data_IF_900522032654
#
_entry.id   IF_900522032654
#
_cell.length_a   1.000
_cell.length_b   1.000
_cell.length_c   1.000
_cell.angle_alpha   90.00
_cell.angle_beta   90.00
_cell.angle_gamma   90.00
#
_symmetry.space_group_name_H-M   'P 1'
#
loop_
_entity.id
_entity.type
_entity.pdbx_description
1 polymer ?
#
# COMPACT_ATOMS: atom_id res chain seq x y z
N UNK A 1 -37.45 -47.53 -25.74
CA UNK A 1 -35.98 -48.26 -25.60
C UNK A 1 -35.56 -46.94 -25.47
N UNK A 2 -35.19 -46.45 -24.34
CA UNK A 2 -34.25 -45.12 -24.11
C UNK A 2 -33.08 -45.26 -22.30
N UNK A 3 -32.39 -45.09 -22.29
CA UNK A 3 -31.50 -45.57 -21.52
C UNK A 3 -30.94 -45.04 -20.03
N UNK A 4 -31.35 -45.37 -19.39
CA UNK A 4 -30.56 -45.07 -18.21
C UNK A 4 -29.17 -44.61 -18.01
N UNK A 5 -28.97 -43.28 -16.88
CA UNK A 5 -26.93 -42.84 -17.25
C UNK A 5 -27.22 -42.57 -15.72
N UNK A 6 -26.51 -43.68 -14.47
CA UNK A 6 -26.00 -43.65 -13.39
C UNK A 6 -24.91 -42.59 -13.23
N UNK A 7 -25.15 -41.44 -12.54
CA UNK A 7 -24.05 -40.80 -12.11
C UNK A 7 -23.38 -40.84 -10.45
N UNK A 8 -22.67 -41.44 -10.44
CA UNK A 8 -21.82 -41.49 -8.81
C UNK A 8 -20.92 -40.56 -8.85
N UNK A 9 -21.17 -40.01 -7.30
CA UNK A 9 -20.33 -39.13 -7.03
C UNK A 9 -19.03 -39.60 -6.41
N UNK A 10 -17.56 -38.66 -6.97
CA UNK A 10 -16.13 -39.00 -6.81
C UNK A 10 -15.31 -38.65 -5.87
N UNK A 11 -16.02 -38.64 -4.66
CA UNK A 11 -15.51 -38.09 -3.48
C UNK A 11 -15.69 -39.25 -1.83
N UNK A 12 -15.02 -40.12 -1.72
CA UNK A 12 -15.11 -41.12 -0.53
C UNK A 12 -13.99 -40.36 0.34
N UNK A 13 -15.08 -40.00 1.75
CA UNK A 13 -14.08 -39.66 2.70
C UNK A 13 -13.27 -40.89 3.30
N UNK A 14 -12.07 -40.39 4.08
CA UNK A 14 -10.82 -41.55 4.22
C UNK A 14 -11.33 -42.14 5.76
N UNK A 15 -11.37 -43.27 5.93
CA UNK A 15 -11.55 -44.32 7.19
C UNK A 15 -10.41 -43.93 7.57
N UNK A 16 -10.53 -43.55 8.87
CA UNK A 16 -9.66 -43.60 9.90
C UNK A 16 -9.02 -45.07 10.81
N UNK A 17 -8.62 -45.64 10.33
CA UNK A 17 -7.96 -46.73 10.97
C UNK A 17 -6.86 -47.29 11.92
N UNK A 18 -7.49 -47.45 12.87
CA UNK A 18 -6.78 -47.39 14.29
C UNK A 18 -4.93 -48.53 14.36
N UNK A 19 -3.80 -47.80 14.85
CA UNK A 19 -2.67 -48.44 15.74
C UNK A 19 -2.18 -47.13 16.16
N UNK A 20 -1.68 -47.40 17.40
CA UNK A 20 -0.40 -46.67 18.01
C UNK A 20 0.73 -47.19 17.93
N UNK A 21 1.74 -46.16 18.04
CA UNK A 21 2.72 -46.41 18.99
C UNK A 21 3.35 -45.40 19.81
N UNK A 22 4.02 -45.68 20.93
CA UNK A 22 4.20 -44.97 22.18
C UNK A 22 5.55 -44.24 21.86
N UNK A 23 5.80 -43.12 22.10
CA UNK A 23 6.93 -42.87 22.82
C UNK A 23 6.98 -40.99 22.85
N UNK A 24 6.64 -41.16 24.27
CA UNK A 24 7.47 -39.57 24.97
C UNK A 24 7.97 -38.32 24.20
N UNK A 25 7.62 -37.22 24.49
CA UNK A 25 7.77 -36.09 26.00
C UNK A 25 7.08 -35.01 25.43
N UNK A 26 7.10 -34.50 26.62
CA UNK A 26 6.23 -33.80 27.03
C UNK A 26 5.50 -31.90 26.24
N UNK A 27 4.37 -32.02 26.20
CA UNK A 27 3.56 -30.27 25.84
C UNK A 27 3.96 -29.90 27.03
N UNK A 28 4.63 -28.26 27.02
CA UNK A 28 3.82 -26.83 27.93
C UNK A 28 4.49 -25.97 26.79
N UNK A 29 3.27 -25.40 25.98
CA UNK A 29 3.58 -23.93 25.78
C UNK A 29 2.72 -23.00 27.02
N UNK A 30 3.45 -22.33 27.35
CA UNK A 30 3.31 -21.05 28.02
C UNK A 30 3.41 -19.57 27.47
N UNK A 31 1.93 -18.86 27.68
CA UNK A 31 2.21 -17.46 27.47
C UNK A 31 1.85 -16.81 28.65
N UNK A 32 2.08 -15.59 28.60
CA UNK A 32 2.48 -14.20 29.51
C UNK A 32 3.61 -14.29 30.27
N UNK A 33 4.81 -13.34 30.72
CA UNK A 33 4.36 -12.31 31.61
C UNK A 33 5.42 -11.07 31.08
N UNK A 34 5.25 -10.03 31.29
CA UNK A 34 4.97 -8.75 31.21
C UNK A 34 6.57 -8.10 31.97
N UNK A 35 7.01 -7.71 30.93
CA UNK A 35 8.77 -6.86 31.49
C UNK A 35 8.30 -5.19 31.93
N UNK A 36 8.11 -5.04 33.02
CA UNK A 36 8.07 -3.82 33.56
C UNK A 36 9.41 -3.32 34.06
N UNK A 37 9.70 -1.99 32.88
CA UNK A 37 11.13 -2.12 32.90
C UNK A 37 11.15 -1.03 34.29
N UNK A 38 11.93 -1.19 35.22
CA UNK A 38 12.76 -0.60 36.00
C UNK A 38 13.33 0.17 36.01
N UNK A 39 13.47 1.51 35.98
CA UNK A 39 14.85 2.19 36.05
C UNK A 39 15.35 2.60 37.72
N UNK A 40 16.16 2.56 37.74
CA UNK A 40 16.79 2.91 38.96
C UNK A 40 18.52 3.84 38.74
N UNK A 41 18.33 5.41 38.30
CA UNK A 41 19.71 5.59 38.40
C UNK A 41 20.84 5.23 39.48
N UNK A 42 21.61 5.35 39.26
CA UNK A 42 22.94 5.79 40.08
C UNK A 42 23.99 5.87 39.52
N UNK A 43 25.19 7.45 40.02
CA UNK A 43 25.89 8.56 39.54
C UNK A 43 26.90 7.60 39.57
N UNK A 44 28.07 7.97 38.95
CA UNK A 44 29.65 8.00 39.33
C UNK A 44 30.83 6.91 38.90
N UNK A 45 31.16 8.03 37.66
CA UNK A 45 33.06 8.22 37.73
C UNK A 45 33.91 7.03 37.46
N UNK A 46 34.46 7.66 36.42
CA UNK A 46 35.95 7.89 36.05
C UNK A 46 37.01 6.71 35.48
N UNK A 47 37.52 6.92 34.08
CA UNK A 47 38.86 6.72 33.44
C UNK A 47 38.87 5.67 33.12
N UNK A 48 39.57 5.10 32.25
CA UNK A 48 40.56 4.48 31.66
C UNK A 48 40.92 4.89 30.18
N UNK A 49 42.19 5.24 30.08
CA UNK A 49 42.93 6.03 28.95
C UNK A 49 44.15 4.54 28.30
N UNK A 50 43.91 4.62 26.87
CA UNK A 50 44.64 3.51 26.08
C UNK A 50 44.60 4.55 24.77
N UNK A 51 46.14 4.55 24.36
CA UNK A 51 46.20 5.15 22.92
C UNK A 51 46.44 4.02 22.00
N UNK A 52 46.31 4.06 21.03
CA UNK A 52 47.12 3.75 19.83
C UNK A 52 46.42 4.09 18.58
N UNK A 53 47.25 5.61 18.06
CA UNK A 53 47.36 5.69 16.98
C UNK A 53 46.20 5.61 15.26
N UNK A 54 45.25 6.38 15.08
CA UNK A 54 45.43 7.34 14.03
C UNK A 54 45.61 6.46 12.72
N UNK A 55 44.22 7.02 11.75
CA UNK A 55 44.32 7.43 10.61
C UNK A 55 42.81 8.26 10.86
N UNK A 56 42.67 9.61 10.66
CA UNK A 56 42.11 10.39 9.89
C UNK A 56 40.18 9.61 9.21
N UNK A 57 39.14 10.77 9.52
CA UNK A 57 38.88 12.15 9.51
C UNK A 57 37.23 11.94 10.30
N UNK A 58 37.54 13.08 10.69
CA UNK A 58 37.01 13.96 11.92
C UNK A 58 35.95 15.05 11.11
N UNK A 59 34.28 14.49 11.71
CA UNK A 59 33.46 15.44 10.97
C UNK A 59 33.20 16.08 12.21
N UNK A 60 33.77 17.11 12.60
CA UNK A 60 34.22 18.42 13.26
C UNK A 60 33.02 19.26 13.05
N UNK A 61 31.47 19.34 13.77
CA UNK A 61 31.12 20.61 13.80
C UNK A 61 29.63 20.55 14.41
N UNK A 62 29.12 19.37 14.44
CA UNK A 62 27.93 19.39 16.06
C UNK A 62 28.38 20.46 17.24
N UNK A 63 27.65 21.53 17.30
CA UNK A 63 27.68 22.56 18.51
C UNK A 63 28.67 23.10 18.71
N UNK A 64 28.26 24.52 17.51
CA UNK A 64 28.53 25.93 17.98
C UNK A 64 27.59 26.45 16.66
N UNK A 65 26.84 27.16 16.59
CA UNK A 65 26.48 28.19 16.82
C UNK A 65 25.18 28.57 17.32
N UNK A 66 23.97 28.78 18.21
CA UNK A 66 23.20 29.73 18.51
C UNK A 66 24.04 31.25 18.21
N UNK A 67 22.77 31.66 17.68
CA UNK A 67 22.78 33.19 17.44
C UNK A 67 23.67 34.00 16.00
N UNK A 68 23.80 33.23 15.15
CA UNK A 68 23.76 33.89 13.44
C UNK A 68 22.88 33.01 12.41
N UNK A 69 21.86 33.42 12.41
CA UNK A 69 20.99 33.42 10.97
C UNK A 69 20.26 33.90 11.51
N UNK A 70 20.06 35.44 11.24
CA UNK A 70 19.56 36.83 10.35
C UNK A 70 20.95 37.29 8.95
N UNK A 71 20.85 36.53 8.49
CA UNK A 71 20.61 36.96 6.93
C UNK A 71 22.09 36.58 6.50
N UNK A 72 22.64 34.95 5.90
CA UNK A 72 23.46 35.18 4.93
C UNK A 72 22.48 34.25 4.04
N UNK A 73 22.36 34.77 3.16
CA UNK A 73 21.14 34.34 1.69
C UNK A 73 22.49 33.35 1.32
N UNK A 74 22.11 32.02 0.82
CA UNK A 74 22.24 31.14 0.24
C UNK A 74 21.10 30.37 -0.40
N UNK A 75 20.18 31.44 -1.15
CA UNK A 75 18.85 30.38 -1.29
C UNK A 75 18.66 29.26 -2.65
N UNK A 76 18.96 28.11 -2.08
CA UNK A 76 18.48 27.23 -3.43
C UNK A 76 17.21 27.42 -3.66
N UNK A 77 16.76 28.23 -3.70
CA UNK A 77 15.42 28.37 -4.18
C UNK A 77 14.82 27.42 -5.06
N UNK A 78 14.55 26.15 -5.37
CA UNK A 78 14.18 25.09 -5.37
C UNK A 78 12.51 25.68 -5.75
N UNK A 79 12.35 26.52 -6.94
CA UNK A 79 11.50 27.26 -7.58
C UNK A 79 10.36 26.03 -8.17
N UNK A 80 9.42 26.00 -6.88
CA UNK A 80 8.15 25.83 -7.27
C UNK A 80 7.26 26.51 -7.74
N UNK A 81 7.41 25.94 -9.03
CA UNK A 81 6.28 27.13 -9.93
C UNK A 81 4.65 27.23 -9.11
N UNK A 82 4.49 28.63 -9.25
CA UNK A 82 2.95 28.73 -8.50
C UNK A 82 2.02 28.10 -9.40
N UNK A 83 2.25 27.44 -10.63
CA UNK A 83 1.26 26.42 -11.31
C UNK A 83 1.04 25.63 -10.42
N UNK A 84 -0.47 25.98 -10.33
CA UNK A 84 -1.25 24.40 -10.08
C UNK A 84 -0.95 23.36 -11.05
N UNK A 85 -0.91 22.22 -9.92
CA UNK A 85 -0.35 20.95 -10.83
C UNK A 85 -1.55 20.58 -11.47
N UNK A 86 -1.25 20.08 -12.79
CA UNK A 86 -2.49 19.07 -13.86
C UNK A 86 -2.49 17.35 -13.49
N UNK A 87 -3.93 17.81 -12.90
CA UNK A 87 -3.95 15.78 -12.20
C UNK A 87 -5.18 15.70 -13.35
N UNK A 88 -4.58 14.22 -13.85
CA UNK A 88 -5.47 13.31 -14.75
C UNK A 88 -6.39 12.70 -13.69
N UNK A 89 -7.63 11.84 -14.33
CA UNK A 89 -8.37 10.82 -13.64
C UNK A 89 -8.80 10.64 -14.21
N UNK A 90 -8.83 8.94 -14.52
CA UNK A 90 -8.41 7.87 -15.30
C UNK A 90 -9.67 7.51 -15.14
N UNK A 91 -10.29 6.83 -14.15
CA UNK A 91 -11.29 6.56 -13.81
C UNK A 91 -12.58 6.68 -12.68
N UNK A 92 -13.50 6.75 -12.78
CA UNK A 92 -14.89 7.04 -11.83
C UNK A 92 -14.06 7.26 -10.36
N UNK A 93 -14.06 8.19 -9.97
CA UNK A 93 -14.06 8.82 -8.29
C UNK A 93 -15.41 9.71 -7.71
N UNK A 94 -15.27 9.09 -6.06
CA UNK A 94 -16.60 9.94 -5.77
C UNK A 94 -15.89 11.27 -5.55
N UNK A 95 -17.27 11.97 -5.74
CA UNK A 95 -17.00 13.84 -5.64
C UNK A 95 -16.46 14.35 -4.34
N UNK A 96 -16.39 13.87 -3.02
CA UNK A 96 -15.71 14.40 -1.87
C UNK A 96 -13.86 13.79 -2.31
N UNK A 97 -13.46 13.28 -2.97
CA UNK A 97 -12.14 12.55 -3.56
C UNK A 97 -12.09 14.37 -4.55
N UNK A 98 -12.68 14.18 -5.60
CA UNK A 98 -12.43 15.00 -6.51
C UNK A 98 -12.84 16.32 -5.85
N UNK A 99 -13.33 16.97 -5.15
CA UNK A 99 -13.10 17.85 -4.57
C UNK A 99 -11.93 18.58 -3.93
N UNK A 100 -11.67 17.37 -3.47
CA UNK A 100 -9.97 17.54 -2.29
C UNK A 100 -8.87 17.67 -3.51
N UNK A 101 -9.20 16.96 -4.85
CA UNK A 101 -8.33 17.19 -5.71
C UNK A 101 -8.35 18.09 -6.40
N UNK A 102 -9.65 18.95 -6.31
CA UNK A 102 -10.14 20.12 -7.06
C UNK A 102 -9.27 21.42 -6.35
N UNK A 103 -9.01 21.15 -4.81
CA UNK A 103 -8.53 22.22 -3.89
C UNK A 103 -7.10 22.52 -3.84
N UNK A 104 -6.62 21.81 -4.68
CA UNK A 104 -4.72 21.34 -5.21
C UNK A 104 -4.16 21.21 -6.35
N UNK A 105 -5.31 21.46 -7.08
CA UNK A 105 -4.39 21.50 -8.47
C UNK A 105 -6.02 21.72 -9.94
N UNK A 106 -5.23 21.27 -10.59
CA UNK A 106 -6.19 21.96 -11.83
C UNK A 106 -6.61 20.20 -12.34
N UNK A 107 -8.10 19.20 -12.07
CA UNK A 107 -8.48 18.57 -12.39
C UNK A 107 -9.05 18.20 -13.56
N UNK A 108 -8.19 17.13 -14.56
CA UNK A 108 -8.52 16.56 -15.55
C UNK A 108 -9.47 15.43 -15.15
N UNK A 109 -10.89 15.48 -15.68
CA UNK A 109 -11.35 14.18 -16.06
C UNK A 109 -11.80 13.23 -16.83
N UNK A 110 -10.96 12.14 -17.43
CA UNK A 110 -11.21 11.77 -18.46
C UNK A 110 -11.40 10.06 -18.75
N UNK A 111 -12.78 9.73 -18.88
CA UNK A 111 -12.73 8.31 -18.51
C UNK A 111 -12.76 7.02 -19.72
N UNK A 112 -12.76 6.13 -19.68
CA UNK A 112 -12.29 4.70 -20.23
C UNK A 112 -11.40 5.28 -21.87
N UNK A 113 -10.33 5.52 -21.26
CA UNK A 113 -8.78 6.00 -21.80
C UNK A 113 -8.80 5.05 -22.52
N UNK A 114 -8.58 4.58 -23.99
CA UNK A 114 -7.69 3.56 -24.74
C UNK A 114 -5.79 4.05 -24.17
N UNK A 115 -5.01 3.06 -24.25
CA UNK A 115 -3.90 2.77 -23.68
C UNK A 115 -3.07 4.09 -24.91
N UNK A 116 -3.14 4.67 -26.31
CA UNK A 116 -2.85 5.39 -26.93
C UNK A 116 -3.35 7.07 -26.48
N UNK A 117 -4.36 6.70 -26.19
CA UNK A 117 -4.83 8.28 -25.31
C UNK A 117 -4.48 9.03 -24.51
N UNK A 118 -4.35 7.56 -23.79
CA UNK A 118 -3.85 7.99 -22.21
C UNK A 118 -2.41 8.17 -22.30
N UNK A 119 -1.43 7.66 -22.93
CA UNK A 119 -0.20 8.18 -23.42
C UNK A 119 -0.29 9.41 -24.20
N UNK A 120 -0.67 9.47 -24.84
CA UNK A 120 -1.46 11.71 -25.58
C UNK A 120 -1.75 12.16 -24.39
N UNK A 121 -2.63 12.37 -23.31
CA UNK A 121 -2.98 12.87 -22.28
C UNK A 121 -1.67 13.38 -21.35
N UNK A 122 -0.91 12.17 -20.81
CA UNK A 122 -0.29 12.27 -19.77
C UNK A 122 0.77 13.10 -20.09
N UNK A 123 1.53 13.30 -21.38
CA UNK A 123 2.31 14.25 -21.63
C UNK A 123 2.38 15.43 -21.04
N UNK A 124 1.11 16.10 -20.79
CA UNK A 124 1.17 17.17 -20.42
C UNK A 124 0.67 17.34 -18.86
N UNK A 125 0.19 16.20 -17.82
CA UNK A 125 0.00 15.97 -16.72
C UNK A 125 1.19 16.23 -15.77
N UNK A 126 0.88 16.42 -14.27
CA UNK A 126 1.82 16.02 -13.30
C UNK A 126 1.92 15.33 -12.67
N UNK A 127 0.22 14.98 -12.11
CA UNK A 127 -0.39 13.26 -11.60
C UNK A 127 -1.14 12.81 -12.32
N UNK A 128 -1.31 11.50 -12.12
CA UNK A 128 -2.66 10.36 -12.38
C UNK A 128 -3.24 9.38 -11.40
N UNK A 129 -3.93 9.71 -11.47
CA UNK A 129 -5.24 9.25 -10.81
C UNK A 129 -6.14 7.86 -11.29
N UNK A 130 -5.54 6.67 -10.86
CA UNK A 130 -5.97 5.50 -11.35
C UNK A 130 -7.12 4.25 -10.18
N UNK A 131 -7.44 3.42 -10.85
CA UNK A 131 -8.21 2.59 -10.05
C UNK A 131 -7.92 0.96 -10.63
N UNK A 132 -8.82 0.31 -10.86
CA UNK A 132 -8.70 -1.09 -11.04
C UNK A 132 -8.27 -1.21 -12.65
N UNK A 133 -9.28 -0.74 -13.30
CA UNK A 133 -9.43 -0.89 -14.72
C UNK A 133 -8.00 -0.56 -15.82
N UNK A 134 -7.05 0.93 -15.40
CA UNK A 134 -6.36 1.66 -15.64
C UNK A 134 -5.15 1.02 -15.74
N UNK A 135 -4.28 0.25 -17.01
CA UNK A 135 -2.96 -0.47 -16.65
C UNK A 135 -1.94 0.88 -17.27
N UNK A 136 -1.47 1.24 -16.35
CA UNK A 136 0.01 1.98 -16.22
C UNK A 136 1.44 1.14 -16.43
N UNK A 137 0.97 1.29 -17.64
CA UNK A 137 2.38 0.54 -18.21
C UNK A 137 3.79 1.23 -18.65
N UNK A 138 5.02 0.66 -19.12
CA UNK A 138 6.08 1.37 -19.21
C UNK A 138 5.69 2.58 -20.60
N UNK A 139 4.95 2.38 -21.14
CA UNK A 139 4.34 3.36 -22.31
C UNK A 139 3.96 4.75 -21.83
N UNK A 140 3.48 4.73 -20.57
CA UNK A 140 2.68 5.87 -19.96
C UNK A 140 3.56 6.84 -19.67
N UNK A 141 5.06 6.33 -18.76
CA UNK A 141 5.72 6.99 -17.80
C UNK A 141 6.62 7.28 -19.25
N UNK A 142 7.15 6.75 -19.96
CA UNK A 142 7.87 6.78 -21.13
C UNK A 142 7.24 8.14 -22.01
N UNK A 143 5.89 8.43 -22.04
CA UNK A 143 4.82 9.27 -22.72
C UNK A 143 5.22 10.54 -22.26
N UNK A 144 5.18 10.39 -20.60
CA UNK A 144 5.07 11.62 -19.24
C UNK A 144 6.93 12.33 -19.44
N UNK A 145 7.53 11.87 -20.20
CA UNK A 145 8.63 12.52 -20.83
C UNK A 145 9.35 12.93 -18.97
N UNK A 146 8.97 12.42 -18.01
CA UNK A 146 9.80 12.80 -16.61
C UNK A 146 8.52 13.76 -16.41
N UNK A 147 8.06 14.01 -16.37
CA UNK A 147 6.61 15.66 -16.23
C UNK A 147 5.95 14.73 -14.95
N UNK A 148 5.29 13.58 -15.41
CA UNK A 148 4.49 12.84 -14.43
C UNK A 148 5.52 11.95 -13.32
N UNK A 149 5.08 13.25 -12.09
CA UNK A 149 5.59 13.07 -10.60
C UNK A 149 4.99 12.10 -10.16
N UNK A 150 3.68 11.75 -9.88
CA UNK A 150 3.04 10.81 -8.70
C UNK A 150 1.92 9.78 -9.61
N UNK A 151 1.79 9.13 -9.60
CA UNK A 151 0.61 8.20 -9.97
C UNK A 151 0.15 7.40 -8.74
N UNK A 152 -1.41 8.06 -8.39
CA UNK A 152 -1.84 7.44 -7.16
C UNK A 152 -3.06 6.56 -7.71
N UNK A 153 -2.98 5.21 -6.80
CA UNK A 153 -4.32 4.05 -7.15
C UNK A 153 -5.04 4.46 -5.79
N UNK A 154 -6.46 4.77 -6.43
CA UNK A 154 -7.75 4.61 -5.40
C UNK A 154 -8.09 3.31 -5.30
N UNK A 155 -7.24 2.62 -4.44
CA UNK A 155 -7.21 1.03 -4.23
C UNK A 155 -6.17 0.66 -3.36
N UNK A 156 -6.29 -0.48 -2.46
CA UNK A 156 -4.79 -1.55 -2.16
C UNK A 156 -4.19 -2.17 -3.16
N UNK A 157 -4.31 -2.79 -3.75
CA UNK A 157 -3.54 -3.35 -4.59
C UNK A 157 -2.60 -2.08 -5.48
N UNK A 158 -1.64 -2.99 -6.48
CA UNK A 158 -0.87 -2.14 -7.31
C UNK A 158 -0.43 -2.65 -8.40
N UNK A 159 -1.01 -3.66 -8.71
CA UNK A 159 -0.62 -5.04 -9.75
C UNK A 159 -1.09 -4.04 -11.26
N UNK A 160 -1.41 -2.84 -11.39
CA UNK A 160 -2.32 -2.65 -12.69
C UNK A 160 -0.53 -1.56 -13.10
N UNK A 161 0.07 -1.32 -12.05
CA UNK A 161 1.18 -0.12 -12.14
C UNK A 161 2.50 -0.87 -12.79
N UNK A 162 3.35 -0.40 -13.26
CA UNK A 162 4.69 -1.16 -13.42
C UNK A 162 5.67 -0.46 -12.48
N UNK A 163 5.90 -0.70 -11.42
CA UNK A 163 6.67 0.01 -10.07
C UNK A 163 8.27 0.35 -11.20
N UNK A 164 8.42 -0.61 -11.73
CA UNK A 164 10.14 -0.68 -12.56
C UNK A 164 10.54 0.44 -12.65
N UNK A 165 9.35 0.86 -14.17
CA UNK A 165 9.40 1.64 -14.88
C UNK A 165 9.36 2.96 -14.37
N UNK A 166 8.09 2.95 -12.96
CA UNK A 166 7.66 4.34 -12.68
C UNK A 166 9.11 4.72 -11.60
N UNK A 167 10.33 4.16 -10.91
CA UNK A 167 11.35 4.04 -10.16
C UNK A 167 12.41 4.63 -11.20
N UNK A 168 12.56 3.84 -12.68
CA UNK A 168 13.03 4.46 -13.53
C UNK A 168 13.18 5.95 -13.72
N UNK A 169 11.54 6.11 -13.98
CA UNK A 169 11.23 7.80 -14.50
C UNK A 169 11.04 8.54 -13.24
N UNK A 170 11.37 8.13 -11.94
CA UNK A 170 11.53 8.98 -10.68
C UNK A 170 10.14 9.37 -11.04
N UNK A 171 9.60 8.62 -10.60
CA UNK A 171 7.46 9.11 -10.76
C UNK A 171 6.84 8.32 -8.98
N UNK A 172 6.49 9.24 -8.29
CA UNK A 172 6.22 7.62 -6.91
C UNK A 172 4.80 7.23 -7.23
N UNK A 173 4.72 5.76 -6.66
CA UNK A 173 3.69 5.50 -6.93
C UNK A 173 3.21 5.22 -5.54
N UNK A 174 1.58 6.00 -4.63
CA UNK A 174 1.23 5.74 -3.78
C UNK A 174 -0.17 5.28 -3.65
N UNK A 175 -1.23 4.22 -3.49
CA UNK A 175 -2.03 3.47 -3.06
C UNK A 175 -2.53 4.12 -1.61
N UNK A 176 -4.49 3.62 -1.44
CA UNK A 176 -5.08 3.84 -0.50
C UNK A 176 -5.05 2.41 0.47
N UNK A 177 -3.85 2.00 1.23
CA UNK A 177 -4.36 0.79 2.30
C UNK A 177 -5.53 0.02 3.27
N UNK A 178 -5.79 1.43 3.50
CA UNK A 178 -6.79 1.39 4.62
C UNK A 178 -8.15 1.59 3.59
N UNK A 179 -8.79 1.65 3.00
CA UNK A 179 -9.78 2.52 2.00
C UNK A 179 -11.03 1.20 1.68
N UNK A 180 -10.66 -0.27 1.94
CA UNK A 180 -11.43 -0.91 2.26
C UNK A 180 -11.53 -1.74 3.58
N UNK A 181 -11.23 -1.14 4.33
CA UNK A 181 -10.58 -2.14 5.83
C UNK A 181 -12.21 -2.46 6.34
N UNK A 182 -12.96 -1.56 6.35
CA UNK A 182 -14.41 -1.19 7.09
C UNK A 182 -15.40 -2.06 6.69
N UNK A 183 -15.72 -1.56 5.01
CA UNK A 183 -16.47 -2.79 4.20
C UNK A 183 -16.37 -3.99 3.93
N UNK A 184 -15.18 -4.10 3.95
CA UNK A 184 -14.76 -5.50 4.24
C UNK A 184 -15.14 -6.23 5.46
N UNK A 185 -14.75 -5.99 6.85
CA UNK A 185 -15.05 -6.55 8.02
C UNK A 185 -16.76 -6.38 8.11
N UNK A 186 -16.94 -5.19 7.77
CA UNK A 186 -18.76 -5.29 7.69
C UNK A 186 -19.66 -6.72 6.41
N UNK A 187 -18.89 -6.55 5.64
CA UNK A 187 -19.24 -7.54 4.52
C UNK A 187 -18.78 -9.00 4.88
N UNK A 188 -17.66 -9.11 5.56
CA UNK A 188 -17.61 -10.14 6.37
C UNK A 188 -18.40 -10.91 7.51
N UNK A 189 -18.98 -9.98 7.99
CA UNK A 189 -19.94 -10.12 9.22
C UNK A 189 -21.09 -10.58 8.80
N UNK A 190 -21.38 -9.99 7.46
CA UNK A 190 -22.80 -9.91 6.70
C UNK A 190 -22.73 -11.61 6.28
N UNK A 191 -22.20 -11.90 5.47
CA UNK A 191 -22.04 -13.22 4.59
C UNK A 191 -22.01 -14.28 6.18
N UNK A 192 -21.42 -14.00 7.15
CA UNK A 192 -20.94 -15.21 8.17
C UNK A 192 -22.44 -15.29 9.08
N UNK A 193 -23.09 -14.42 9.15
CA UNK A 193 -24.81 -14.45 9.06
C UNK A 193 -25.74 -14.80 8.04
N UNK A 194 -25.26 -14.70 6.99
CA UNK A 194 -26.08 -15.09 6.20
C UNK A 194 -26.23 -16.65 5.97
N UNK A 195 -24.79 -17.16 5.53
CA UNK A 195 -24.14 -18.62 6.06
C UNK A 195 -24.88 -19.49 7.09
N UNK A 196 -24.79 -18.80 8.28
CA UNK A 196 -25.63 -19.42 9.61
C UNK A 196 -27.04 -19.64 9.61
N UNK A 197 -27.81 -18.46 8.53
CA UNK A 197 -29.05 -18.68 8.77
C UNK A 197 -29.69 -19.13 7.57
N UNK A 198 -28.84 -19.42 6.59
CA UNK A 198 -28.76 -20.23 5.09
C UNK A 198 -29.96 -19.36 4.20
N UNK A 199 -29.43 -17.87 3.93
CA UNK A 199 -30.33 -16.80 3.73
C UNK A 199 -30.35 -17.12 2.07
N UNK A 200 -29.33 -17.08 1.47
CA UNK A 200 -29.56 -17.11 0.20
C UNK A 200 -29.80 -18.17 -0.37
N UNK A 201 -30.13 -19.66 0.37
CA UNK A 201 -30.41 -20.30 -0.18
C UNK A 201 -31.94 -20.41 0.18
N UNK A 202 -32.30 -19.66 0.73
CA UNK A 202 -33.75 -19.67 1.32
C UNK A 202 -34.73 -18.86 0.28
N UNK A 203 -33.87 -17.56 -0.42
CA UNK A 203 -34.03 -16.55 -1.07
C UNK A 203 -34.00 -17.33 -2.30
N UNK A 204 -33.26 -17.93 -2.87
CA UNK A 204 -33.12 -18.44 -4.42
C UNK A 204 -33.87 -19.43 -4.64
N UNK A 205 -34.70 -20.04 -2.98
CA UNK A 205 -35.92 -21.29 -3.33
C UNK A 205 -37.22 -20.76 -3.76
N UNK A 206 -37.32 -19.17 -3.07
CA UNK A 206 -38.59 -18.41 -3.16
C UNK A 206 -38.85 -17.65 -4.40
N UNK A 207 -37.73 -17.82 -5.22
CA UNK A 207 -37.70 -17.24 -7.00
C UNK A 207 -38.18 -18.29 -7.90
N UNK A 208 -37.42 -19.70 -7.78
CA UNK A 208 -37.96 -20.57 -8.45
C UNK A 208 -39.45 -20.91 -8.27
#
# INVERSE_FOLDING_TARGET
MASSASTKPIFSSPIISSSQPKSSKSSNLSFLSSNTFGVKPNNNINNLKLSSQQHSFVVKSVLKTVDQTKQTTSSNNVAFNDEKPTILVSEKLGEAGLQVLRQLGNVVCAYDLSPEDLCKKISSCDALIVRSGTKVTRQVFEAGQGKLKVVGRAGVGIDNVDLQAATEFGCLVVNAPTANTIAAAEHGIALLAAMARNVSQADASLKA
#
